data_IF_766342985515
#
_entry.id   IF_766342985515
#
_cell.length_a   1.000
_cell.length_b   1.000
_cell.length_c   1.000
_cell.angle_alpha   90.00
_cell.angle_beta   90.00
_cell.angle_gamma   90.00
#
_symmetry.space_group_name_H-M   'P 1'
#
loop_
_entity.id
_entity.type
_entity.pdbx_description
1 polymer ?
#
# COMPACT_ATOMS: atom_id res chain seq x y z
N UNK A 1 7.37 14.92 29.97
CA UNK A 1 6.19 14.75 28.91
C UNK A 1 6.21 13.89 28.05
N UNK A 2 5.33 12.84 28.39
CA UNK A 2 5.90 11.25 27.50
C UNK A 2 4.44 11.02 26.83
N UNK A 3 4.45 10.77 25.18
CA UNK A 3 3.45 10.33 24.42
C UNK A 3 2.98 9.21 25.09
N UNK A 4 1.64 9.17 25.73
CA UNK A 4 1.03 7.75 26.29
C UNK A 4 0.57 7.06 24.71
N UNK A 5 0.17 6.07 24.11
CA UNK A 5 -0.86 6.04 22.92
C UNK A 5 0.39 6.01 21.83
N UNK A 6 0.84 5.21 21.39
CA UNK A 6 1.30 4.44 20.40
C UNK A 6 1.98 2.82 20.41
N UNK A 7 1.51 1.46 19.95
CA UNK A 7 2.03 0.53 19.39
C UNK A 7 3.20 0.91 19.17
N UNK A 8 4.47 0.40 19.72
CA UNK A 8 5.77 0.29 19.13
C UNK A 8 6.35 -0.18 17.83
N UNK A 9 5.09 -1.01 17.29
CA UNK A 9 5.21 -1.46 16.43
C UNK A 9 5.57 -1.02 14.81
N UNK A 10 6.56 -1.43 14.13
CA UNK A 10 6.60 -0.50 12.97
C UNK A 10 5.59 -0.79 11.87
N UNK A 11 5.49 0.26 11.18
CA UNK A 11 4.19 0.21 9.84
C UNK A 11 4.67 -1.29 9.13
N UNK A 12 3.68 -2.04 9.25
CA UNK A 12 4.15 -3.13 7.49
C UNK A 12 3.28 -3.06 6.80
N UNK A 13 3.70 -3.15 5.46
CA UNK A 13 3.33 -2.66 3.92
C UNK A 13 3.03 -4.17 3.52
N UNK A 14 1.57 -4.68 3.00
CA UNK A 14 1.58 -5.36 2.14
C UNK A 14 1.16 -4.76 0.61
N UNK A 15 1.89 -5.17 -0.20
CA UNK A 15 1.33 -5.21 -1.99
C UNK A 15 0.61 -6.51 -1.95
N UNK A 16 -0.39 -5.73 -3.07
CA UNK A 16 -1.22 -7.11 -3.70
C UNK A 16 -0.98 -7.17 -5.15
N UNK A 17 -0.92 -7.92 -5.77
CA UNK A 17 -1.00 -7.73 -7.03
C UNK A 17 -2.55 -7.56 -7.02
N UNK A 18 -3.32 -6.69 -7.81
CA UNK A 18 -5.03 -6.90 -8.05
C UNK A 18 -5.32 -7.47 -9.57
N UNK A 19 -6.57 -7.96 -9.64
CA UNK A 19 -7.17 -8.60 -10.67
C UNK A 19 -8.59 -8.17 -10.56
N UNK A 20 -8.80 -7.95 -9.54
CA UNK A 20 -10.48 -7.71 -9.30
C UNK A 20 -10.43 -6.59 -8.11
N UNK A 21 -9.91 -5.54 -8.29
CA UNK A 21 -9.62 -4.45 -7.00
C UNK A 21 -10.92 -4.19 -6.24
N UNK A 22 -11.81 -3.99 -6.76
CA UNK A 22 -13.18 -3.97 -6.30
C UNK A 22 -13.85 -4.74 -5.32
N UNK A 23 -13.62 -5.95 -5.69
CA UNK A 23 -14.06 -7.80 -4.79
C UNK A 23 -12.82 -7.77 -4.00
N UNK A 24 -11.23 -7.67 -4.35
CA UNK A 24 -10.62 -7.38 -3.10
C UNK A 24 -10.78 -6.35 -1.77
N UNK A 25 -10.71 -5.25 -2.26
CA UNK A 25 -11.37 -3.74 -1.29
C UNK A 25 -12.53 -4.34 -0.39
N UNK A 26 -13.68 -5.15 -0.94
CA UNK A 26 -14.57 -5.11 -0.86
C UNK A 26 -14.48 -6.47 0.78
N UNK A 27 -13.35 -6.96 0.11
CA UNK A 27 -13.50 -8.84 1.01
C UNK A 27 -12.40 -8.42 2.20
N UNK A 28 -11.39 -7.06 1.70
CA UNK A 28 -10.24 -6.74 3.22
C UNK A 28 -11.10 -5.97 4.03
N UNK A 29 -12.31 -5.06 3.27
CA UNK A 29 -13.10 -4.13 3.95
C UNK A 29 -14.35 -5.26 5.05
N UNK A 30 -14.56 -5.79 4.77
CA UNK A 30 -15.41 -6.85 5.49
C UNK A 30 -14.36 -7.43 6.81
N UNK A 31 -13.57 -7.76 6.45
CA UNK A 31 -12.45 -8.57 7.01
C UNK A 31 -11.92 -7.48 8.45
N UNK A 32 -11.55 -6.58 7.90
CA UNK A 32 -11.49 -5.44 8.70
C UNK A 32 -12.56 -5.07 9.95
N UNK A 33 -13.60 -4.76 9.36
CA UNK A 33 -14.86 -4.08 9.90
C UNK A 33 -15.23 -5.64 10.87
N UNK A 34 -15.12 -7.02 10.53
CA UNK A 34 -15.35 -8.16 11.80
C UNK A 34 -14.64 -8.04 12.74
N UNK A 35 -13.16 -7.13 12.81
CA UNK A 35 -12.23 -6.96 13.57
C UNK A 35 -11.84 -5.81 14.48
N UNK A 36 -13.52 -4.92 14.23
CA UNK A 36 -13.60 -3.71 15.27
C UNK A 36 -12.62 -2.46 14.42
N UNK A 37 -12.32 -2.71 12.75
CA UNK A 37 -12.02 -1.43 12.97
C UNK A 37 -13.14 -0.89 11.87
N UNK A 38 -13.35 0.64 12.14
CA UNK A 38 -14.34 1.42 11.55
C UNK A 38 -13.55 2.19 10.49
N UNK A 39 -14.34 2.17 9.10
CA UNK A 39 -13.86 3.04 8.15
C UNK A 39 -14.36 4.67 8.60
N UNK A 40 -13.15 4.86 8.55
CA UNK A 40 -12.70 6.91 8.72
C UNK A 40 -13.08 7.36 7.19
N UNK A 41 -13.91 8.61 7.86
CA UNK A 41 -14.33 9.33 6.76
C UNK A 41 -12.49 10.56 6.59
N UNK A 42 -12.22 10.70 5.00
CA UNK A 42 -11.17 11.01 4.80
C UNK A 42 -10.98 12.44 5.56
N UNK A 43 -9.89 12.99 5.89
CA UNK A 43 -9.68 14.17 7.33
C UNK A 43 -9.48 15.78 6.30
N UNK A 44 -8.82 15.19 4.62
CA UNK A 44 -9.44 16.35 3.65
C UNK A 44 -9.85 15.74 2.32
N UNK A 45 -11.41 15.95 1.96
CA UNK A 45 -12.19 15.41 0.54
C UNK A 45 -11.77 15.87 -0.67
N UNK A 46 -10.01 16.40 -0.83
CA UNK A 46 -9.37 16.78 -1.82
C UNK A 46 -8.34 15.98 -1.72
N UNK A 47 -8.02 15.04 -0.22
CA UNK A 47 -7.21 14.09 -0.70
C UNK A 47 -7.17 13.03 -0.94
N UNK A 48 -6.47 12.37 -1.90
CA UNK A 48 -6.42 11.20 -2.43
C UNK A 48 -7.21 10.03 -2.04
N UNK A 49 -8.31 9.15 -3.18
CA UNK A 49 -8.89 8.19 -2.75
C UNK A 49 -8.00 7.21 -1.82
N UNK A 50 -7.95 7.10 -0.57
CA UNK A 50 -7.33 6.57 0.66
C UNK A 50 -8.35 5.73 1.11
N UNK A 51 -8.78 3.97 1.73
CA UNK A 51 -9.29 4.37 2.28
C UNK A 51 -9.00 3.59 3.63
N UNK A 52 -8.96 4.52 4.89
CA UNK A 52 -8.65 4.48 6.26
C UNK A 52 -9.56 3.63 6.83
N UNK A 53 -9.07 2.43 7.82
CA UNK A 53 -9.65 1.71 8.77
C UNK A 53 -8.96 1.93 9.99
N UNK A 54 -9.45 2.22 11.18
CA UNK A 54 -8.68 2.60 12.37
C UNK A 54 -9.84 1.92 13.81
N UNK A 55 -9.54 1.36 14.65
CA UNK A 55 -10.34 0.89 16.24
C UNK A 55 -10.21 2.12 16.73
N UNK A 56 -11.56 1.96 17.57
CA UNK A 56 -11.59 3.45 18.11
C UNK A 56 -11.19 4.12 19.15
N UNK A 57 -9.80 3.46 19.44
CA UNK A 57 -9.30 4.13 20.27
C UNK A 57 -7.84 4.67 19.10
N UNK A 58 -7.83 4.43 18.07
CA UNK A 58 -6.64 4.94 17.09
C UNK A 58 -5.63 4.51 16.90
N UNK A 59 -5.37 3.23 17.93
CA UNK A 59 -3.72 2.25 18.17
C UNK A 59 -3.71 1.36 17.05
N UNK A 60 -4.76 1.01 16.17
CA UNK A 60 -4.70 0.24 14.96
C UNK A 60 -5.09 0.57 13.63
N UNK A 61 -4.28 0.83 12.66
CA UNK A 61 -4.91 1.60 11.62
C UNK A 61 -4.64 0.81 10.54
N UNK A 62 -5.19 0.79 9.61
CA UNK A 62 -5.05 0.32 8.10
C UNK A 62 -5.25 1.24 7.15
N UNK A 63 -4.64 1.49 6.18
CA UNK A 63 -4.87 2.73 4.66
C UNK A 63 -4.36 1.69 3.73
N UNK A 64 -5.16 1.84 2.91
CA UNK A 64 -5.09 1.27 1.45
C UNK A 64 -5.73 1.81 0.40
N UNK A 65 -4.41 1.99 -0.46
CA UNK A 65 -4.38 2.24 -1.66
C UNK A 65 -4.58 1.37 -2.74
N UNK A 66 -4.79 1.88 -4.18
CA UNK A 66 -5.14 0.98 -5.47
C UNK A 66 -4.18 2.05 -6.58
N UNK A 67 -3.51 1.56 -7.09
CA UNK A 67 -2.73 2.05 -7.98
C UNK A 67 -3.41 1.41 -8.93
N UNK A 68 -3.84 2.12 -9.79
CA UNK A 68 -4.12 1.37 -11.38
C UNK A 68 -3.10 1.32 -12.27
N UNK A 69 -2.58 2.48 -12.18
CA UNK A 69 -1.64 2.36 -13.33
C UNK A 69 -0.18 0.70 -13.63
N UNK A 70 -0.58 0.52 -12.48
CA UNK A 70 0.65 -0.57 -12.13
C UNK A 70 -0.22 -2.04 -11.69
N UNK A 71 -1.12 -1.83 -11.48
CA UNK A 71 -1.99 -3.24 -10.95
C UNK A 71 -2.19 -3.69 -9.29
N UNK A 72 -1.62 -2.36 -8.38
CA UNK A 72 -1.38 -2.82 -7.34
C UNK A 72 -2.42 -2.21 -6.43
N UNK A 73 -2.81 -3.21 -5.45
CA UNK A 73 -3.10 -2.45 -3.97
C UNK A 73 -1.95 -3.04 -2.72
N UNK A 74 -1.95 -1.52 -2.40
CA UNK A 74 -1.19 -1.56 -1.07
C UNK A 74 -2.05 -1.11 0.00
N UNK A 75 -1.65 -1.62 1.16
CA UNK A 75 -2.27 -1.61 2.34
C UNK A 75 -1.04 -1.41 3.60
N UNK A 76 -1.12 -0.37 4.38
CA UNK A 76 -0.22 -0.06 4.93
C UNK A 76 -1.18 0.05 6.50
N UNK A 77 -0.40 -1.57 7.40
CA UNK A 77 -1.07 -1.49 8.53
C UNK A 77 0.10 -0.86 9.79
N UNK A 78 -0.15 0.00 10.85
CA UNK A 78 -0.28 -0.08 12.01
C UNK A 78 -0.47 -0.35 13.22
N UNK A 79 -0.46 -0.94 14.16
CA UNK A 79 -0.68 -1.23 15.29
C UNK A 79 -0.59 -2.93 15.26
N UNK A 80 -0.33 -3.53 16.25
CA UNK A 80 -0.01 -5.13 16.25
C UNK A 80 -1.52 -5.96 16.08
N UNK A 81 -2.91 -5.27 15.98
CA UNK A 81 -3.67 -6.21 15.28
C UNK A 81 -4.09 -5.83 13.85
N UNK A 82 -3.33 -4.86 13.33
CA UNK A 82 -3.80 -4.11 12.14
C UNK A 82 -2.35 -5.35 11.49
N UNK A 83 -1.66 -5.52 11.86
CA UNK A 83 -0.16 -6.34 11.56
C UNK A 83 -0.79 -7.77 11.64
N UNK A 84 -1.42 -8.67 12.66
CA UNK A 84 -1.79 -9.59 12.51
C UNK A 84 -2.37 -9.68 11.24
N UNK A 85 -3.93 -9.07 11.33
CA UNK A 85 -4.79 -9.19 10.16
C UNK A 85 -3.88 -9.33 9.05
N UNK A 86 -3.05 -8.45 8.43
CA UNK A 86 -2.22 -8.27 7.53
C UNK A 86 -1.47 -9.51 7.35
N UNK A 87 -1.28 -10.36 8.35
CA UNK A 87 -0.71 -11.88 8.09
C UNK A 87 -1.69 -13.16 7.68
N UNK A 88 -2.98 -12.49 8.46
CA UNK A 88 -3.71 -13.49 7.94
C UNK A 88 -4.56 -13.24 6.51
N UNK A 89 -4.33 -11.71 5.84
CA UNK A 89 -4.55 -11.62 4.40
C UNK A 89 -3.41 -12.37 3.70
N UNK A 90 -2.54 -11.94 3.75
CA UNK A 90 -1.14 -12.93 2.98
C UNK A 90 -1.35 -14.00 2.84
N UNK A 91 -2.54 -15.22 3.65
CA UNK A 91 -2.43 -16.63 3.09
C UNK A 91 -3.55 -16.74 2.29
N UNK A 92 -4.24 -15.52 2.12
CA UNK A 92 -5.50 -15.69 1.06
C UNK A 92 -4.88 -15.15 -0.46
N UNK A 93 -4.05 -14.12 -0.68
CA UNK A 93 -4.06 -12.76 -1.60
C UNK A 93 -2.70 -12.86 -1.83
N UNK A 94 -1.49 -13.61 -1.61
CA UNK A 94 -0.58 -13.74 -1.96
C UNK A 94 0.76 -13.00 -1.90
N UNK A 95 0.49 -11.82 -1.35
CA UNK A 95 1.20 -10.52 -1.47
C UNK A 95 3.01 -10.80 -2.25
N UNK A 96 3.07 -9.28 -2.90
CA UNK A 96 4.11 -9.28 -3.03
C UNK A 96 5.02 -8.85 -2.50
N UNK A 97 5.85 -9.82 -1.82
CA UNK A 97 7.37 -9.05 -0.98
C UNK A 97 8.54 -8.40 -1.70
N UNK A 98 9.51 -7.52 -1.29
CA UNK A 98 10.17 -6.95 -2.15
C UNK A 98 11.27 -8.22 -2.44
N UNK A 99 11.76 -9.31 -2.02
CA UNK A 99 12.56 -10.19 -2.24
C UNK A 99 12.03 -10.55 -3.62
N UNK A 100 10.60 -11.37 -3.54
CA UNK A 100 9.79 -11.69 -4.84
C UNK A 100 9.83 -10.82 -5.99
N UNK A 101 9.87 -9.49 -5.49
CA UNK A 101 10.32 -8.13 -6.87
C UNK A 101 11.57 -8.31 -7.07
N UNK A 102 12.51 -8.42 -6.43
CA UNK A 102 13.66 -8.27 -6.62
C UNK A 102 13.89 -8.81 -7.32
N UNK A 103 13.50 -11.01 -7.30
CA UNK A 103 13.85 -11.72 -8.17
C UNK A 103 12.84 -11.01 -9.43
N UNK A 104 12.29 -10.55 -9.77
CA UNK A 104 11.64 -10.50 -11.49
C UNK A 104 12.31 -9.28 -11.56
N UNK A 105 13.09 -8.20 -10.86
CA UNK A 105 13.78 -6.91 -11.53
C UNK A 105 14.88 -7.76 -12.44
N UNK A 106 15.66 -8.76 -11.73
CA UNK A 106 16.51 -8.76 -12.33
C UNK A 106 16.73 -9.87 -13.72
N UNK A 107 15.38 -10.93 -13.81
CA UNK A 107 14.33 -11.25 -14.67
C UNK A 107 14.21 -10.72 -15.61
N UNK A 108 13.73 -8.96 -15.42
CA UNK A 108 13.38 -8.58 -16.24
C UNK A 108 14.26 -8.38 -17.82
N UNK A 109 13.45 -8.13 -18.45
CA UNK A 109 14.30 -8.45 -20.01
C UNK A 109 14.06 -7.03 -20.71
N UNK A 110 12.89 -6.29 -20.39
CA UNK A 110 12.49 -4.75 -21.04
C UNK A 110 12.23 -3.92 -20.03
N UNK A 111 12.83 -2.47 -20.33
CA UNK A 111 12.82 -1.23 -19.48
C UNK A 111 11.50 -1.07 -19.47
N UNK A 112 10.45 -1.49 -19.65
CA UNK A 112 9.27 -1.11 -18.82
C UNK A 112 8.82 -2.15 -17.66
N UNK A 113 9.62 -3.51 -17.79
CA UNK A 113 9.79 -4.20 -17.01
C UNK A 113 10.53 -3.50 -15.50
N UNK A 114 11.28 -3.71 -15.95
CA UNK A 114 12.28 -2.77 -14.87
C UNK A 114 11.82 -1.39 -14.34
N UNK A 115 11.17 -0.65 -14.97
CA UNK A 115 10.34 0.56 -14.77
C UNK A 115 8.85 -0.03 -13.42
N UNK A 116 8.66 -0.71 -14.00
CA UNK A 116 7.30 -1.79 -13.15
C UNK A 116 7.82 -1.96 -12.01
N UNK A 117 8.46 -2.72 -12.00
CA UNK A 117 9.18 -3.76 -10.67
C UNK A 117 10.04 -2.83 -9.78
N UNK A 118 10.42 -1.64 -10.42
CA UNK A 118 11.36 -0.17 -9.61
C UNK A 118 10.45 0.44 -8.57
N UNK A 119 9.50 0.45 -9.29
CA UNK A 119 7.88 1.06 -8.80
C UNK A 119 7.25 0.24 -7.76
N UNK A 120 7.37 -0.89 -7.87
CA UNK A 120 6.90 -2.06 -7.04
C UNK A 120 7.37 -2.64 -5.49
N UNK A 121 8.84 -2.41 -5.73
CA UNK A 121 10.08 -2.57 -4.90
C UNK A 121 9.84 -0.96 -3.88
N UNK A 122 9.53 0.39 -4.26
CA UNK A 122 9.17 1.39 -3.59
C UNK A 122 8.16 1.52 -2.92
N UNK A 123 7.34 0.53 -3.43
CA UNK A 123 5.70 0.68 -2.74
C UNK A 123 5.90 -0.54 -1.59
N UNK A 124 6.66 -1.21 -1.14
CA UNK A 124 6.87 -2.09 0.09
C UNK A 124 7.56 -1.82 0.91
N UNK A 125 7.68 -0.38 1.05
CA UNK A 125 8.43 0.60 2.03
C UNK A 125 7.16 1.38 2.68
N UNK A 126 7.04 1.28 3.89
CA UNK A 126 6.47 2.28 4.33
C UNK A 126 5.96 4.06 3.98
N UNK A 127 7.13 4.43 3.68
CA UNK A 127 7.56 5.87 3.49
C UNK A 127 8.44 6.06 2.64
N UNK A 128 8.35 7.30 1.74
CA UNK A 128 9.68 7.31 0.80
C UNK A 128 11.31 7.33 1.51
N UNK A 129 11.44 7.98 2.55
CA UNK A 129 12.75 7.95 3.38
C UNK A 129 13.21 6.70 3.58
N UNK A 130 12.49 5.56 4.23
CA UNK A 130 13.06 4.32 4.31
C UNK A 130 12.83 3.52 2.81
N UNK A 131 12.42 3.82 1.93
CA UNK A 131 12.41 3.11 0.54
C UNK A 131 14.00 3.98 0.33
N UNK A 132 14.19 5.15 0.20
CA UNK A 132 15.47 5.59 -0.10
C UNK A 132 16.36 4.90 0.58
N UNK A 133 16.85 4.54 1.46
CA UNK A 133 17.75 4.37 2.34
C UNK A 133 17.74 2.45 1.59
N UNK A 134 16.83 2.17 1.61
CA UNK A 134 17.08 0.51 1.32
C UNK A 134 17.34 0.52 -0.23
N UNK A 135 17.30 1.59 -0.88
CA UNK A 135 16.94 0.64 -2.56
C UNK A 135 18.24 1.58 -3.04
N UNK A 136 18.79 2.94 -2.31
CA UNK A 136 20.27 3.33 -2.76
C UNK A 136 21.03 2.28 -2.46
N UNK A 137 21.38 1.16 -1.67
CA UNK A 137 22.39 0.70 -1.06
C UNK A 137 22.29 -0.67 -2.20
N UNK A 138 20.97 -1.34 -2.56
CA UNK A 138 21.06 -2.20 -3.24
C UNK A 138 20.66 -1.98 -5.17
N UNK A 139 20.30 -0.66 -5.81
CA UNK A 139 19.67 -0.87 -6.83
C UNK A 139 20.38 0.07 -7.53
N UNK A 140 20.91 1.30 -7.37
CA UNK A 140 21.42 2.79 -7.86
C UNK A 140 22.93 2.66 -8.61
N UNK A 141 23.62 1.99 -7.89
CA UNK A 141 24.80 1.93 -8.40
C UNK A 141 25.08 1.08 -9.89
N UNK A 142 24.33 0.10 -10.47
CA UNK A 142 24.50 -0.07 -12.33
C UNK A 142 22.72 0.37 -12.30
N UNK A 143 22.36 1.32 -12.31
CA UNK A 143 20.61 1.21 -12.61
C UNK A 143 20.53 1.77 -14.10
N UNK A 144 19.63 1.40 -14.94
CA UNK A 144 19.65 2.10 -16.01
C UNK A 144 18.36 3.45 -15.95
N UNK A 145 18.72 4.16 -16.63
CA UNK A 145 17.55 5.16 -16.55
C UNK A 145 15.85 4.99 -16.72
N UNK A 146 15.32 3.75 -16.88
CA UNK A 146 14.29 2.59 -16.73
C UNK A 146 14.09 2.88 -15.40
N UNK A 147 15.12 2.11 -14.49
CA UNK A 147 15.10 1.91 -13.60
C UNK A 147 15.03 2.85 -12.77
N UNK A 148 15.34 4.25 -12.99
CA UNK A 148 15.51 5.82 -12.00
C UNK A 148 14.41 6.05 -12.41
N UNK A 149 14.00 6.15 -13.33
CA UNK A 149 12.66 6.54 -13.62
C UNK A 149 11.34 5.93 -12.90
N UNK A 150 11.71 4.52 -12.86
CA UNK A 150 10.38 4.10 -11.77
C UNK A 150 11.15 3.90 -10.17
N UNK A 151 12.08 4.28 -9.75
CA UNK A 151 12.05 4.48 -8.41
C UNK A 151 11.59 6.13 -8.01
N UNK A 152 11.72 7.10 -8.69
CA UNK A 152 11.38 8.49 -8.60
C UNK A 152 9.89 8.04 -8.71
N UNK A 153 9.34 7.60 -9.80
CA UNK A 153 7.69 7.61 -9.78
C UNK A 153 7.09 6.72 -8.66
N UNK A 154 8.00 5.46 -8.28
CA UNK A 154 7.56 5.08 -7.10
C UNK A 154 7.21 5.87 -5.71
N UNK A 155 8.32 6.72 -5.40
CA UNK A 155 8.84 7.59 -4.12
C UNK A 155 7.59 8.76 -4.51
N UNK A 156 7.68 9.27 -5.25
CA UNK A 156 6.33 10.32 -5.67
C UNK A 156 4.75 9.54 -5.31
N UNK A 157 4.42 8.27 -5.49
CA UNK A 157 3.27 7.42 -5.32
C UNK A 157 3.18 7.47 -3.49
N UNK A 158 4.23 7.45 -2.83
CA UNK A 158 4.52 7.38 -1.66
C UNK A 158 4.64 8.66 -0.79
N UNK A 159 5.01 9.88 -1.36
CA UNK A 159 4.75 11.09 -0.92
C UNK A 159 3.29 11.98 -1.56
N UNK A 160 2.85 11.68 -2.64
CA UNK A 160 1.85 12.24 -3.38
C UNK A 160 0.33 11.78 -2.63
N UNK A 161 -0.36 12.07 -2.26
CA UNK A 161 -1.96 12.24 -2.54
C UNK A 161 -2.02 12.33 -3.62
N UNK A 162 -2.51 11.09 -4.62
CA UNK A 162 -2.91 10.90 -5.96
C UNK A 162 -3.93 11.59 -6.14
N UNK A 163 -3.81 12.42 -7.13
CA UNK A 163 -4.45 13.20 -7.98
C UNK A 163 -5.78 12.47 -9.00
N UNK A 164 -7.08 11.87 -8.43
CA UNK A 164 -8.11 11.66 -9.37
C UNK A 164 -8.67 10.24 -9.18
N UNK A 165 -10.08 10.41 -8.93
CA UNK A 165 -11.25 9.88 -9.93
C UNK A 165 -11.57 8.24 -10.27
N UNK A 166 -11.67 7.63 -9.41
CA UNK A 166 -12.73 6.21 -9.37
C UNK A 166 -12.54 6.13 -7.85
N UNK A 167 -12.15 6.34 -6.50
CA UNK A 167 -13.34 5.91 -5.54
C UNK A 167 -14.59 6.39 -5.00
N UNK A 168 -14.63 7.62 -6.09
CA UNK A 168 -16.43 7.98 -5.65
C UNK A 168 -17.22 7.27 -6.02
N UNK A 169 -16.84 6.06 -7.39
CA UNK A 169 -17.96 5.32 -8.07
C UNK A 169 -17.69 4.02 -6.78
N UNK A 170 -17.09 3.74 -5.90
CA UNK A 170 -17.07 2.87 -4.61
C UNK A 170 -17.40 3.45 -3.75
N UNK A 171 -17.51 4.46 -3.06
CA UNK A 171 -18.49 5.24 -2.35
C UNK A 171 -19.84 4.79 -2.75
N UNK A 172 -20.37 5.28 -4.00
CA UNK A 172 -21.82 5.12 -4.30
C UNK A 172 -22.19 3.25 -4.28
N UNK A 173 -21.27 2.54 -4.43
CA UNK A 173 -22.03 1.28 -4.08
C UNK A 173 -21.94 0.67 -3.16
N UNK A 174 -21.42 1.44 -1.92
CA UNK A 174 -20.97 1.01 -0.12
C UNK A 174 -21.95 1.45 0.05
N UNK A 175 -23.00 2.68 -0.49
CA UNK A 175 -23.95 3.37 0.02
C UNK A 175 -25.03 2.72 0.21
N UNK A 176 -25.28 2.26 -1.14
CA UNK A 176 -26.34 1.26 -1.35
C UNK A 176 -26.61 -0.12 -1.43
N UNK A 177 -25.73 -0.63 -0.50
CA UNK A 177 -25.73 -1.77 0.58
C UNK A 177 -26.85 -1.50 1.64
N UNK A 178 -28.17 -2.15 1.61
CA UNK A 178 -29.14 -2.30 2.76
C UNK A 178 -28.67 -2.50 3.74
#
# INVERSE_FOLDING_TARGET
>A
MDNPLGSNSKPTVLLIASQMPQQELGLIAQLLQSQGFARQQPADPKAAPELVFATADNTNRVAIKFYQDIGALRLELNGDVAIKIGQALAQYMDPLTAERIGEYFQKSTSDMERRIYAILLVLTYPNATDAMKAITKTYFDEANDATREGVVQGLAFLETPDVGTQLEILERNYKDTP
#
